data_IF_296665167302
#
_entry.id   IF_296665167302
#
_cell.length_a   1.000
_cell.length_b   1.000
_cell.length_c   1.000
_cell.angle_alpha   90.00
_cell.angle_beta   90.00
_cell.angle_gamma   90.00
#
_symmetry.space_group_name_H-M   'P 1'
#
loop_
_entity.id
_entity.type
_entity.pdbx_description
1 polymer ?
#
# COMPACT_ATOMS: atom_id res chain seq x y z
N UNK A 1 -33.09 34.90 40.28
CA UNK A 1 -31.96 35.17 39.23
C UNK A 1 -31.33 34.20 38.26
N UNK A 2 -31.75 34.27 37.22
CA UNK A 2 -31.67 33.04 36.84
C UNK A 2 -30.11 33.16 35.63
N UNK A 3 -29.10 32.48 35.61
CA UNK A 3 -27.80 32.94 34.81
C UNK A 3 -28.06 32.29 33.19
N UNK A 4 -27.44 32.88 32.32
CA UNK A 4 -27.81 32.41 30.80
C UNK A 4 -26.64 30.96 30.83
N UNK A 5 -27.63 30.00 30.23
CA UNK A 5 -27.68 29.02 29.50
C UNK A 5 -26.07 28.94 28.81
N UNK A 6 -24.61 28.28 29.33
CA UNK A 6 -23.12 28.10 28.44
C UNK A 6 -24.11 27.76 27.25
N UNK A 7 -23.42 27.78 26.07
CA UNK A 7 -23.31 28.00 24.48
C UNK A 7 -22.12 26.19 24.45
N UNK A 8 -22.55 25.30 24.56
CA UNK A 8 -22.05 24.23 23.90
C UNK A 8 -21.24 24.60 22.87
N UNK A 9 -19.72 24.60 22.77
CA UNK A 9 -18.55 24.82 21.70
C UNK A 9 -18.96 23.69 20.75
N UNK A 10 -19.82 23.40 19.64
CA UNK A 10 -20.03 22.51 19.02
C UNK A 10 -18.38 22.53 18.14
N UNK A 11 -17.44 22.35 18.50
CA UNK A 11 -16.15 21.90 18.12
C UNK A 11 -16.65 20.98 16.68
N UNK A 12 -16.20 21.67 15.50
CA UNK A 12 -16.45 21.18 14.40
C UNK A 12 -15.43 19.65 14.48
N UNK A 13 -15.81 18.28 14.78
CA UNK A 13 -14.69 16.84 14.80
C UNK A 13 -14.40 17.08 13.08
N UNK A 14 -13.56 17.51 12.45
CA UNK A 14 -12.92 16.98 11.12
C UNK A 14 -13.18 15.66 11.23
N UNK A 15 -14.50 15.47 10.24
CA UNK A 15 -14.53 13.83 9.80
C UNK A 15 -12.93 13.59 9.32
N UNK A 16 -12.45 12.13 9.37
CA UNK A 16 -11.31 11.55 9.27
C UNK A 16 -11.20 11.85 7.67
N UNK A 17 -10.17 12.10 7.10
CA UNK A 17 -9.57 11.96 5.45
C UNK A 17 -10.35 11.29 4.79
N UNK A 18 -11.45 11.45 3.91
CA UNK A 18 -12.61 10.14 3.25
C UNK A 18 -11.16 9.13 3.00
N UNK A 19 -11.33 7.81 3.01
CA UNK A 19 -10.12 7.65 2.30
C UNK A 19 -10.36 7.54 0.69
N UNK A 20 -8.91 7.95 0.44
CA UNK A 20 -9.14 7.91 -1.22
C UNK A 20 -9.63 6.84 -1.75
N UNK A 21 -10.66 6.65 -2.82
CA UNK A 21 -11.05 5.67 -3.04
C UNK A 21 -10.08 4.80 -4.01
N UNK A 22 -9.92 3.65 -3.62
CA UNK A 22 -8.39 3.05 -3.75
C UNK A 22 -8.87 2.52 -5.40
N UNK A 23 -8.49 2.91 -6.16
CA UNK A 23 -8.96 2.84 -7.40
C UNK A 23 -8.91 1.32 -7.82
N UNK A 24 -10.68 0.91 -8.34
CA UNK A 24 -10.38 -0.59 -8.10
C UNK A 24 -9.63 -0.79 -9.55
N UNK A 25 -8.87 -2.69 -8.99
CA UNK A 25 -7.88 -2.73 -10.49
C UNK A 25 -8.79 -3.08 -11.44
N UNK A 26 -7.91 -2.77 -13.34
CA UNK A 26 -9.04 -3.52 -13.78
C UNK A 26 -8.66 -4.60 -14.17
N UNK A 27 -9.41 -5.25 -15.16
CA UNK A 27 -8.76 -6.83 -15.62
C UNK A 27 -7.66 -7.18 -16.19
N UNK A 28 -7.20 -5.56 -16.87
CA UNK A 28 -6.11 -5.52 -17.88
C UNK A 28 -4.59 -5.30 -16.56
N UNK A 29 -4.93 -5.47 -15.62
CA UNK A 29 -3.97 -4.72 -14.66
C UNK A 29 -3.04 -6.42 -14.37
N UNK A 30 -4.05 -7.31 -14.85
CA UNK A 30 -3.61 -8.66 -14.72
C UNK A 30 -2.89 -9.51 -15.96
N UNK A 31 -2.74 -9.09 -17.14
CA UNK A 31 -2.24 -8.97 -18.06
C UNK A 31 -0.36 -8.73 -18.36
N UNK A 32 0.22 -9.78 -18.49
CA UNK A 32 1.39 -9.81 -18.31
C UNK A 32 1.91 -8.58 -19.54
N UNK A 33 3.00 -7.84 -19.58
CA UNK A 33 3.70 -7.23 -20.25
C UNK A 33 4.42 -7.88 -21.30
N UNK A 34 4.73 -7.59 -22.11
CA UNK A 34 4.68 -8.31 -23.71
C UNK A 34 6.44 -8.13 -23.06
N UNK A 35 7.14 -7.11 -22.96
CA UNK A 35 8.57 -6.97 -22.44
C UNK A 35 9.48 -7.81 -21.67
N UNK A 36 8.69 -8.00 -20.03
CA UNK A 36 9.07 -8.01 -19.05
C UNK A 36 8.16 -9.54 -18.53
N UNK A 37 7.00 -9.71 -18.71
CA UNK A 37 6.00 -11.08 -18.65
C UNK A 37 5.79 -10.67 -17.04
N UNK A 38 5.78 -9.19 -16.97
CA UNK A 38 5.15 -8.70 -15.43
C UNK A 38 3.93 -8.25 -15.61
N UNK A 39 2.75 -8.29 -14.30
CA UNK A 39 1.62 -7.75 -14.09
C UNK A 39 1.95 -6.41 -13.72
N UNK A 40 0.88 -5.62 -14.01
CA UNK A 40 0.95 -4.12 -13.27
C UNK A 40 1.23 -3.99 -11.51
N UNK A 41 0.40 -5.05 -11.13
CA UNK A 41 0.77 -5.29 -9.09
C UNK A 41 2.34 -6.05 -9.34
N UNK A 42 2.84 -6.96 -10.13
CA UNK A 42 3.88 -6.81 -10.02
C UNK A 42 5.41 -5.87 -9.90
N UNK A 43 4.64 -5.20 -11.18
CA UNK A 43 6.06 -4.40 -11.48
C UNK A 43 5.71 -3.01 -10.37
N UNK A 44 4.71 -2.53 -9.55
CA UNK A 44 4.04 -1.95 -8.75
C UNK A 44 5.03 -2.52 -7.28
N UNK A 45 5.36 -3.61 -6.73
CA UNK A 45 6.00 -4.22 -5.66
C UNK A 45 7.21 -3.61 -6.24
N UNK A 46 8.15 -4.71 -7.30
CA UNK A 46 9.13 -4.39 -7.61
C UNK A 46 9.94 -2.46 -7.66
N UNK A 47 8.83 -1.93 -8.23
CA UNK A 47 9.06 -0.29 -7.92
C UNK A 47 9.06 0.47 -6.55
N UNK A 48 8.44 -0.12 -5.91
CA UNK A 48 7.77 -0.11 -4.48
C UNK A 48 9.50 -0.50 -3.93
N UNK A 49 9.58 -1.53 -3.40
CA UNK A 49 10.50 -2.35 -3.18
C UNK A 49 12.21 -1.87 -3.11
N UNK A 50 12.24 -0.91 -4.70
CA UNK A 50 13.73 -0.79 -5.27
C UNK A 50 13.43 1.00 -4.77
N UNK A 51 12.24 1.45 -4.40
CA UNK A 51 12.75 2.70 -3.97
C UNK A 51 13.03 2.59 -2.11
N UNK A 52 12.13 1.51 -1.85
CA UNK A 52 12.29 0.97 -0.08
C UNK A 52 13.95 1.00 -0.21
N UNK A 53 14.62 -0.06 -0.82
CA UNK A 53 15.98 -0.20 -0.33
C UNK A 53 16.94 1.20 -0.63
N UNK A 54 16.65 2.08 -1.78
CA UNK A 54 17.33 3.25 -1.93
C UNK A 54 16.97 4.22 -0.65
N UNK A 55 16.01 4.23 -0.30
CA UNK A 55 15.36 5.05 0.98
C UNK A 55 16.19 4.31 2.33
N UNK A 56 16.71 2.74 1.95
CA UNK A 56 17.16 2.26 3.68
C UNK A 56 18.44 2.15 3.07
N UNK A 57 19.47 2.86 2.03
CA UNK A 57 20.81 2.28 1.79
C UNK A 57 21.17 0.90 1.41
N UNK A 58 20.60 0.26 0.43
CA UNK A 58 20.73 -1.19 0.50
C UNK A 58 20.67 -2.40 1.40
N UNK A 59 20.19 -1.78 2.79
CA UNK A 59 19.30 -2.45 3.61
C UNK A 59 18.24 -3.45 3.58
N UNK A 60 17.82 -4.13 3.95
CA UNK A 60 17.00 -4.99 3.67
C UNK A 60 15.36 -4.57 3.92
N UNK A 61 14.44 -4.64 3.19
CA UNK A 61 13.30 -3.78 3.40
C UNK A 61 12.00 -4.91 3.98
N UNK A 62 12.13 -4.08 4.93
CA UNK A 62 10.70 -5.45 5.98
C UNK A 62 9.34 -5.88 5.24
N UNK A 63 9.00 -6.69 4.93
CA UNK A 63 7.89 -7.36 4.44
C UNK A 63 6.41 -6.66 4.54
N UNK A 64 6.81 -6.23 5.79
CA UNK A 64 5.55 -5.20 6.60
C UNK A 64 4.99 -4.01 6.08
N UNK A 65 6.83 -2.91 5.51
CA UNK A 65 7.15 -2.13 5.17
C UNK A 65 6.76 -1.67 3.90
N UNK A 66 7.31 -2.48 2.92
CA UNK A 66 6.69 -3.18 1.67
C UNK A 66 5.03 -2.99 1.58
N UNK A 67 4.49 -4.06 2.11
CA UNK A 67 2.99 -4.17 2.09
C UNK A 67 2.19 -2.54 2.42
N UNK A 68 2.96 -2.05 3.43
CA UNK A 68 2.46 -0.78 4.12
C UNK A 68 2.52 0.11 2.35
N UNK A 69 3.09 0.62 1.54
CA UNK A 69 3.72 1.37 0.85
C UNK A 69 3.22 0.75 -0.29
N UNK A 70 3.07 -0.52 -0.59
CA UNK A 70 2.03 -1.24 -2.14
C UNK A 70 0.51 -0.57 -2.15
N UNK A 71 -0.14 -1.12 -0.50
CA UNK A 71 -1.70 -0.78 -0.68
C UNK A 71 -1.64 0.67 -0.65
N UNK A 72 -1.20 1.91 -0.73
CA UNK A 72 -1.23 3.20 -0.76
C UNK A 72 -0.97 2.94 -2.33
N UNK A 73 -0.92 2.63 -3.42
CA UNK A 73 -0.91 2.37 -4.55
C UNK A 73 -1.86 1.37 -5.09
N UNK A 74 -2.24 0.25 -4.81
CA UNK A 74 -2.87 -0.43 -5.67
C UNK A 74 -3.79 -1.05 -4.63
N UNK A 75 -5.19 -1.32 -4.65
CA UNK A 75 -5.93 -2.28 -4.06
C UNK A 75 -5.08 -3.43 -3.84
N UNK A 76 -4.55 -4.21 -2.85
CA UNK A 76 -3.82 -6.00 -2.67
C UNK A 76 -3.80 -6.07 -1.31
N UNK A 77 -4.18 -7.43 -1.71
CA UNK A 77 -4.71 -8.53 -0.26
C UNK A 77 -3.05 -8.67 0.34
N UNK A 78 -3.41 -8.84 1.44
CA UNK A 78 -1.56 -9.28 2.07
C UNK A 78 -0.92 -11.20 1.24
N UNK A 79 -1.98 -12.26 1.11
CA UNK A 79 -1.80 -13.18 0.26
C UNK A 79 -1.64 -12.68 -0.93
N UNK A 80 -1.99 -11.87 -1.54
CA UNK A 80 -1.60 -11.79 -3.09
C UNK A 80 -0.37 -11.05 -3.11
N UNK A 81 0.04 -10.33 -2.34
CA UNK A 81 1.64 -9.59 -2.02
C UNK A 81 2.33 -10.86 -1.74
N UNK A 82 2.22 -11.42 -0.70
CA UNK A 82 3.02 -12.80 -0.89
C UNK A 82 2.88 -13.84 -1.83
N UNK A 83 2.21 -14.22 -3.03
CA UNK A 83 2.01 -14.99 -4.10
C UNK A 83 3.19 -14.24 -5.24
N UNK A 84 3.02 -12.69 -4.92
CA UNK A 84 3.99 -12.00 -5.90
C UNK A 84 5.27 -12.14 -5.76
N UNK A 85 5.46 -11.72 -4.44
CA UNK A 85 6.81 -11.94 -3.83
C UNK A 85 7.37 -13.41 -4.15
N UNK A 86 6.82 -14.71 -3.86
CA UNK A 86 7.23 -16.04 -4.50
C UNK A 86 7.46 -16.16 -5.74
N UNK A 87 6.47 -15.58 -6.23
CA UNK A 87 6.34 -15.92 -8.02
C UNK A 87 7.68 -14.86 -8.31
N UNK A 88 8.43 -13.68 -7.68
CA UNK A 88 9.78 -12.85 -8.51
C UNK A 88 10.63 -13.75 -7.72
N UNK A 89 10.31 -14.77 -7.21
CA UNK A 89 12.00 -15.23 -6.80
C UNK A 89 12.24 -14.57 -5.08
N UNK A 90 11.82 -13.42 -4.95
CA UNK A 90 12.22 -12.85 -3.41
C UNK A 90 11.87 -13.48 -2.45
N UNK A 91 10.66 -13.96 -2.16
CA UNK A 91 10.48 -14.97 -1.18
C UNK A 91 11.79 -15.84 -0.68
N UNK A 92 12.57 -16.26 -0.55
CA UNK A 92 13.80 -16.93 -0.24
C UNK A 92 14.68 -16.31 0.58
N UNK A 93 14.56 -15.20 0.90
CA UNK A 93 14.88 -13.95 1.83
C UNK A 93 14.66 -13.71 3.10
N UNK A 94 12.92 -13.83 3.18
CA UNK A 94 12.14 -13.52 4.18
C UNK A 94 11.70 -14.31 4.75
N UNK A 95 12.21 -15.38 5.41
CA UNK A 95 11.60 -16.71 6.06
C UNK A 95 12.84 -17.35 6.71
N UNK A 96 13.14 -16.85 7.25
CA UNK A 96 14.76 -17.27 7.94
C UNK A 96 15.40 -16.92 8.98
#
# INVERSE_FOLDING_TARGET
MLGPARRADASIARAPPRPRPMRPRSPLDNLPDVRDGLTRPERIVLVTLAELQEERRGRNVPTAMLYGRVVERIDMSVDELQRILQRLGAARGYGG
#
